data_IF_455058666555
#
_entry.id   IF_455058666555
#
_cell.length_a   1.000
_cell.length_b   1.000
_cell.length_c   1.000
_cell.angle_alpha   90.00
_cell.angle_beta   90.00
_cell.angle_gamma   90.00
#
_symmetry.space_group_name_H-M   'P 1'
#
loop_
_entity.id
_entity.type
_entity.pdbx_description
1 polymer ?
#
# COMPACT_ATOMS: atom_id res chain seq x y z
N UNK A 1 0.07 -43.79 44.95
CA UNK A 1 0.22 -42.51 44.99
C UNK A 1 1.33 -42.12 43.72
N UNK A 2 1.33 -41.38 42.59
CA UNK A 2 1.94 -40.46 41.39
C UNK A 2 1.00 -40.69 40.09
N UNK A 3 0.61 -39.28 40.02
CA UNK A 3 -0.46 -38.91 39.40
C UNK A 3 0.41 -37.82 37.92
N UNK A 4 0.11 -38.79 37.22
CA UNK A 4 0.30 -37.94 36.11
C UNK A 4 -0.54 -37.08 35.27
N UNK A 5 0.51 -35.59 35.32
CA UNK A 5 -0.10 -34.17 34.92
C UNK A 5 0.03 -34.39 33.54
N UNK A 6 -1.40 -34.50 32.76
CA UNK A 6 -1.31 -34.30 31.52
C UNK A 6 -1.48 -33.10 31.39
N UNK A 7 -0.21 -32.49 30.53
CA UNK A 7 -0.27 -30.96 30.20
C UNK A 7 -0.90 -30.83 28.51
N UNK A 8 -2.17 -30.08 28.63
CA UNK A 8 -2.27 -30.39 27.17
C UNK A 8 -1.94 -28.65 26.67
N UNK A 9 -0.48 -29.10 25.82
CA UNK A 9 -0.36 -27.82 25.18
C UNK A 9 -1.52 -27.05 24.13
N UNK A 10 -2.06 -26.23 24.11
CA UNK A 10 -3.12 -25.96 23.22
C UNK A 10 -2.06 -24.61 22.43
N UNK A 11 -1.75 -25.39 21.13
CA UNK A 11 -0.60 -24.83 20.20
C UNK A 11 -2.27 -23.78 19.67
N UNK A 12 -1.93 -22.28 19.88
CA UNK A 12 -2.32 -21.43 18.91
C UNK A 12 -1.85 -21.51 17.85
N UNK A 13 -2.19 -21.85 17.03
CA UNK A 13 -1.53 -21.53 15.59
C UNK A 13 -2.52 -20.22 14.94
N UNK A 14 -1.73 -19.43 15.29
CA UNK A 14 -1.90 -18.11 14.56
C UNK A 14 -1.62 -18.55 13.48
N UNK A 15 -2.28 -18.68 12.10
CA UNK A 15 -1.94 -18.76 10.88
C UNK A 15 -1.17 -16.91 10.53
N UNK A 16 0.21 -16.49 10.92
CA UNK A 16 0.49 -15.59 10.34
C UNK A 16 0.49 -15.33 9.00
N UNK A 17 -0.81 -14.80 8.49
CA UNK A 17 -0.77 -14.89 7.19
C UNK A 17 0.45 -13.27 7.00
N UNK A 18 2.03 -13.38 6.92
CA UNK A 18 2.61 -12.52 6.17
C UNK A 18 2.16 -12.32 4.86
N UNK A 19 1.25 -11.11 5.22
CA UNK A 19 0.85 -11.11 3.48
C UNK A 19 1.49 -9.38 3.03
N UNK A 20 2.30 -9.53 2.27
CA UNK A 20 2.52 -8.07 1.89
C UNK A 20 1.35 -7.62 1.55
N UNK A 21 1.72 -5.94 1.29
CA UNK A 21 0.23 -5.36 0.53
C UNK A 21 -0.25 -5.60 -0.77
N UNK A 22 -0.98 -6.07 -0.86
CA UNK A 22 -2.08 -6.27 -1.86
C UNK A 22 -1.86 -5.43 -3.15
N UNK A 23 -1.35 -4.42 -3.25
CA UNK A 23 -1.15 -3.48 -4.65
C UNK A 23 0.31 -3.68 -4.54
N UNK A 24 0.85 -3.55 -5.81
CA UNK A 24 2.12 -3.72 -6.75
C UNK A 24 2.33 -1.94 -6.94
N UNK A 25 2.68 -2.02 -7.05
CA UNK A 25 3.34 -0.52 -7.36
C UNK A 25 4.72 -0.83 -8.88
N UNK A 26 4.84 -0.86 -10.11
CA UNK A 26 5.69 -0.86 -10.65
C UNK A 26 6.48 0.34 -11.93
N UNK A 27 7.61 0.98 -12.12
CA UNK A 27 7.98 1.45 -12.76
C UNK A 27 8.28 1.23 -14.13
N UNK A 28 7.51 1.59 -15.39
CA UNK A 28 7.50 0.72 -16.46
C UNK A 28 8.97 1.23 -17.47
N UNK A 29 8.51 2.75 -17.51
CA UNK A 29 9.80 3.24 -18.50
C UNK A 29 10.19 5.05 -17.72
N UNK A 30 11.26 4.88 -17.89
CA UNK A 30 12.07 6.32 -16.74
C UNK A 30 13.30 6.28 -17.62
N UNK A 31 13.65 6.94 -18.62
CA UNK A 31 14.64 8.29 -18.92
C UNK A 31 16.18 7.14 -18.39
N UNK A 32 16.05 6.15 -18.49
CA UNK A 32 17.31 5.49 -17.87
C UNK A 32 17.54 5.05 -16.20
N UNK A 33 16.72 5.71 -15.45
CA UNK A 33 17.33 5.94 -14.47
C UNK A 33 16.80 4.60 -13.16
N UNK A 34 17.40 4.39 -12.13
CA UNK A 34 17.33 3.09 -11.73
C UNK A 34 15.67 3.50 -10.30
N UNK A 35 15.37 2.80 -10.62
CA UNK A 35 13.78 3.06 -9.52
C UNK A 35 14.23 2.20 -8.35
N UNK A 36 13.39 3.02 -6.88
CA UNK A 36 13.41 2.84 -5.60
C UNK A 36 12.13 2.34 -5.41
N UNK A 37 12.32 1.41 -4.33
CA UNK A 37 11.12 0.80 -3.70
C UNK A 37 11.08 0.19 -1.97
N UNK A 38 10.26 0.12 -1.55
CA UNK A 38 10.15 -0.10 -0.42
C UNK A 38 8.51 -0.94 -0.23
N UNK A 39 8.64 -2.17 0.70
CA UNK A 39 7.13 -2.59 0.89
C UNK A 39 7.07 -2.71 2.45
N UNK A 40 5.99 -2.41 3.41
CA UNK A 40 5.51 -2.99 4.45
C UNK A 40 5.80 -3.84 4.85
N UNK A 41 5.68 -4.84 5.00
CA UNK A 41 5.22 -6.39 5.64
C UNK A 41 4.47 -6.41 6.82
N UNK A 42 3.55 -5.46 7.11
CA UNK A 42 2.55 -5.68 7.89
C UNK A 42 0.63 -4.60 6.49
N UNK A 43 -0.02 -6.30 6.85
CA UNK A 43 -1.01 -5.25 5.83
C UNK A 43 -1.61 -4.15 7.04
N UNK A 44 -2.01 -2.81 6.17
CA UNK A 44 -2.45 -1.44 6.36
C UNK A 44 -4.25 -1.78 6.29
N UNK A 45 -5.34 -1.23 6.57
CA UNK A 45 -6.10 -0.50 6.30
C UNK A 45 -6.65 1.04 6.66
N UNK A 46 -6.71 1.62 5.70
CA UNK A 46 -6.30 1.90 4.21
C UNK A 46 -5.12 1.21 4.18
N UNK A 47 -5.15 0.39 2.68
CA UNK A 47 -3.45 0.29 2.01
C UNK A 47 -2.74 1.81 1.55
N UNK A 48 -2.18 2.22 1.43
CA UNK A 48 -1.11 3.68 0.95
C UNK A 48 -0.06 3.41 0.29
N UNK A 49 0.06 3.28 -1.36
CA UNK A 49 1.05 3.38 -1.77
C UNK A 49 1.52 5.05 -2.52
N UNK A 50 2.76 4.94 -1.97
CA UNK A 50 3.42 6.25 -2.54
C UNK A 50 4.03 6.09 -3.81
N UNK A 51 3.84 6.60 -4.97
CA UNK A 51 4.47 6.70 -6.22
C UNK A 51 5.01 8.32 -6.49
N UNK A 52 6.40 8.03 -6.81
CA UNK A 52 7.69 9.28 -6.57
C UNK A 52 8.71 9.71 -7.74
N UNK A 53 8.58 10.77 -8.45
CA UNK A 53 9.45 11.23 -9.50
C UNK A 53 10.04 12.48 -9.05
N UNK A 54 11.06 12.75 -9.44
CA UNK A 54 11.83 13.72 -9.62
C UNK A 54 10.50 14.87 -11.16
N UNK A 55 10.83 14.17 -11.54
CA UNK A 55 10.43 14.56 -13.17
C UNK A 55 9.66 13.34 -13.76
N UNK A 56 8.50 14.07 -15.16
CA UNK A 56 7.60 13.52 -15.43
C UNK A 56 7.99 13.72 -17.09
N UNK A 57 9.12 13.55 -17.88
CA UNK A 57 9.76 14.06 -18.87
C UNK A 57 10.71 12.91 -19.66
N UNK A 58 10.75 13.00 -20.99
CA UNK A 58 11.09 11.87 -21.91
C UNK A 58 12.04 12.96 -22.45
N UNK A 59 11.89 14.14 -22.09
CA UNK A 59 13.11 15.32 -23.03
C UNK A 59 13.74 16.27 -22.38
N UNK A 60 14.66 16.13 -22.38
CA UNK A 60 15.71 17.47 -21.22
C UNK A 60 15.73 18.87 -22.19
N UNK A 61 14.67 19.70 -20.98
CA UNK A 61 15.05 20.84 -20.95
C UNK A 61 14.52 21.67 -19.83
N UNK A 62 14.86 21.15 -18.17
CA UNK A 62 15.15 21.39 -16.73
C UNK A 62 14.86 22.95 -16.90
N UNK A 63 14.97 24.05 -17.55
CA UNK A 63 15.07 25.33 -17.37
C UNK A 63 13.68 25.80 -17.68
N UNK A 64 12.49 25.59 -17.57
CA UNK A 64 11.32 25.86 -17.67
C UNK A 64 9.99 25.45 -17.07
N UNK A 65 10.53 24.54 -16.41
CA UNK A 65 9.64 23.70 -15.53
C UNK A 65 8.05 23.65 -16.21
N UNK A 66 8.41 22.83 -17.71
CA UNK A 66 7.34 22.36 -18.31
C UNK A 66 6.18 21.76 -17.45
N UNK A 67 4.97 21.51 -18.05
CA UNK A 67 4.30 20.08 -17.45
C UNK A 67 4.73 18.79 -17.82
N UNK A 68 5.05 17.74 -17.30
CA UNK A 68 5.48 16.34 -17.46
C UNK A 68 4.37 15.67 -17.52
N UNK A 69 4.13 14.40 -17.94
CA UNK A 69 2.55 13.88 -17.98
C UNK A 69 3.13 12.26 -17.47
N UNK A 70 2.51 11.89 -16.63
CA UNK A 70 2.81 10.26 -15.87
C UNK A 70 1.40 9.53 -15.57
N UNK A 71 1.77 8.23 -16.86
CA UNK A 71 0.41 7.83 -16.75
C UNK A 71 0.54 6.43 -15.73
N UNK A 72 -0.56 6.02 -15.23
CA UNK A 72 -0.82 5.69 -14.16
C UNK A 72 -1.43 4.33 -14.20
N UNK A 73 -1.73 2.69 -14.90
CA UNK A 73 -2.42 2.33 -15.23
C UNK A 73 -2.74 1.18 -13.66
N UNK A 74 -4.31 1.69 -13.23
CA UNK A 74 -4.32 0.68 -12.44
C UNK A 74 -5.58 -0.64 -13.15
N UNK A 75 -4.92 -1.73 -12.47
CA UNK A 75 -5.50 -3.14 -12.90
C UNK A 75 -6.02 -3.67 -11.37
N UNK A 76 -6.82 -4.78 -11.80
CA UNK A 76 -7.85 -5.39 -10.50
C UNK A 76 -8.54 -4.70 -9.56
N UNK A 77 -8.69 -5.81 -8.57
CA UNK A 77 -9.58 -4.90 -7.41
C UNK A 77 -9.30 -5.30 -6.36
N UNK A 78 -10.38 -4.25 -5.60
CA UNK A 78 -9.83 -3.81 -3.97
C UNK A 78 -11.03 -4.02 -3.19
N UNK A 79 -11.37 -4.51 -1.94
CA UNK A 79 -12.25 -4.88 -1.34
C UNK A 79 -11.62 -3.79 0.21
N UNK A 80 -11.06 -3.50 -0.09
CA UNK A 80 -10.43 -2.71 1.12
C UNK A 80 -9.83 -0.82 0.92
N UNK A 81 -10.06 -0.11 1.34
CA UNK A 81 -10.16 1.37 1.09
C UNK A 81 -8.20 1.53 0.49
N UNK A 82 -8.10 1.95 -0.75
CA UNK A 82 -6.71 2.49 -1.59
C UNK A 82 -6.25 3.76 -1.60
N UNK A 83 -5.45 4.29 -1.08
CA UNK A 83 -5.08 5.44 -1.30
C UNK A 83 -3.68 5.58 -1.87
N UNK A 84 -3.35 6.66 -3.02
CA UNK A 84 -2.68 6.85 -3.76
C UNK A 84 -2.04 7.98 -3.31
N UNK A 85 -0.49 8.39 -3.30
CA UNK A 85 -0.01 9.27 -2.83
C UNK A 85 1.32 9.44 -4.39
N UNK A 86 0.75 10.09 -5.30
CA UNK A 86 1.56 10.89 -6.10
C UNK A 86 2.13 12.29 -6.01
N UNK A 87 3.95 12.01 -5.77
CA UNK A 87 4.83 13.23 -5.28
C UNK A 87 5.66 13.14 -6.85
N UNK A 88 5.58 14.51 -6.98
CA UNK A 88 6.59 15.08 -8.00
C UNK A 88 7.79 16.37 -7.92
N UNK A 89 8.75 16.61 -8.43
CA UNK A 89 9.27 18.23 -8.28
C UNK A 89 8.81 18.89 -9.02
N UNK A 90 8.84 18.49 -10.12
CA UNK A 90 8.90 19.48 -11.42
C UNK A 90 7.29 19.10 -11.59
N UNK A 91 6.54 20.48 -12.09
CA UNK A 91 5.19 20.13 -12.49
C UNK A 91 4.96 18.94 -13.27
N UNK A 92 4.12 18.26 -12.94
CA UNK A 92 3.06 16.73 -13.33
C UNK A 92 1.79 16.68 -13.57
N UNK A 93 1.09 16.47 -14.82
CA UNK A 93 0.01 15.62 -15.13
C UNK A 93 -0.45 14.50 -14.73
N UNK A 94 -0.86 14.09 -13.95
CA UNK A 94 -0.68 12.70 -13.24
C UNK A 94 -1.98 12.05 -14.54
N UNK A 95 -1.98 11.28 -14.96
CA UNK A 95 -3.62 10.24 -15.76
C UNK A 95 -3.77 8.95 -15.08
N UNK A 96 -4.41 8.95 -14.36
CA UNK A 96 -5.05 7.72 -14.09
C UNK A 96 -5.80 7.21 -15.10
N UNK A 97 -5.89 5.68 -15.73
CA UNK A 97 -6.37 5.23 -16.43
C UNK A 97 -6.50 3.35 -15.87
N UNK A 98 -7.37 2.67 -16.62
CA UNK A 98 -7.40 1.27 -16.24
C UNK A 98 -9.09 0.86 -15.35
N UNK A 99 -9.73 -0.24 -15.19
CA UNK A 99 -10.51 -0.86 -14.54
C UNK A 99 -10.20 -0.43 -12.90
N UNK A 100 -9.60 -0.45 -12.58
CA UNK A 100 -8.85 -0.06 -11.09
C UNK A 100 -9.17 1.23 -10.67
N UNK A 101 -9.57 1.97 -11.60
CA UNK A 101 -9.13 3.49 -10.76
C UNK A 101 -10.53 3.16 -9.46
N UNK A 102 -11.66 2.72 -10.12
CA UNK A 102 -13.02 3.05 -9.27
C UNK A 102 -13.01 2.37 -7.84
N UNK A 103 -11.78 1.05 -7.63
CA UNK A 103 -11.41 1.14 -6.52
C UNK A 103 -10.54 1.63 -5.79
N UNK A 104 -10.24 3.01 -6.34
CA UNK A 104 -9.35 4.34 -5.78
C UNK A 104 -10.01 5.02 -4.87
N UNK A 105 -10.05 4.78 -3.89
CA UNK A 105 -10.26 5.90 -2.45
C UNK A 105 -9.96 7.40 -2.30
N UNK A 106 -8.91 7.72 -2.46
CA UNK A 106 -8.38 9.03 -2.14
C UNK A 106 -6.65 8.95 -3.39
N UNK A 107 -6.56 10.36 -3.99
CA UNK A 107 -5.19 10.29 -4.87
C UNK A 107 -5.11 11.85 -3.91
N UNK A 108 -3.94 11.57 -3.40
CA UNK A 108 -3.17 12.78 -2.80
C UNK A 108 -1.87 13.15 -3.90
N UNK A 109 -2.01 13.94 -3.85
CA UNK A 109 -0.46 14.50 -5.17
C UNK A 109 0.02 16.06 -4.39
N UNK A 110 1.11 15.54 -4.11
CA UNK A 110 2.36 16.20 -3.47
C UNK A 110 3.35 16.86 -4.57
N UNK A 111 3.91 17.70 -4.05
CA UNK A 111 5.21 18.41 -5.33
C UNK A 111 5.11 19.92 -4.46
N UNK A 112 6.77 20.47 -4.93
CA UNK A 112 6.95 21.76 -5.10
C UNK A 112 6.16 22.73 -6.50
N UNK A 113 5.95 22.23 -7.44
CA UNK A 113 5.58 23.04 -8.30
C UNK A 113 3.82 22.73 -8.15
N UNK A 114 3.36 23.30 -9.05
CA UNK A 114 1.63 22.66 -9.33
C UNK A 114 1.71 21.66 -10.19
N UNK A 115 1.15 20.70 -9.64
CA UNK A 115 0.58 19.65 -10.55
C UNK A 115 -0.67 19.38 -10.41
N UNK A 116 -1.23 18.15 -11.27
CA UNK A 116 -2.64 17.97 -11.58
C UNK A 116 -3.17 16.37 -11.53
N UNK A 117 -4.06 15.76 -11.19
CA UNK A 117 -5.05 14.90 -11.72
C UNK A 117 -6.08 14.53 -12.85
N UNK A 118 -6.02 13.85 -13.80
CA UNK A 118 -6.89 13.01 -14.30
C UNK A 118 -7.66 11.35 -14.05
N UNK A 119 -9.15 11.19 -14.51
CA UNK A 119 -9.01 9.97 -14.72
C UNK A 119 -10.02 9.49 -13.00
N UNK A 120 -9.78 10.17 -12.43
CA UNK A 120 -10.77 10.01 -11.01
C UNK A 120 -11.67 11.16 -10.65
N UNK A 121 -12.89 10.97 -9.69
CA UNK A 121 -13.30 12.18 -9.58
C UNK A 121 -12.39 13.12 -8.76
N UNK A 122 -13.01 14.88 -8.68
CA UNK A 122 -11.94 15.60 -8.03
C UNK A 122 -12.38 15.58 -6.67
N UNK A 123 -13.59 15.07 -6.15
CA UNK A 123 -14.02 15.02 -4.89
C UNK A 123 -13.59 14.12 -4.14
N UNK A 124 -12.31 12.84 -4.58
CA UNK A 124 -11.31 12.04 -4.22
C UNK A 124 -9.86 12.92 -4.45
N UNK A 125 -9.87 13.88 -4.81
CA UNK A 125 -8.34 14.40 -4.72
C UNK A 125 -8.20 15.32 -3.84
N UNK A 126 -6.60 15.27 -3.03
CA UNK A 126 -6.28 15.88 -1.97
C UNK A 126 -4.57 16.64 -2.69
N UNK A 127 -5.11 17.93 -2.85
CA UNK A 127 -4.07 18.50 -3.32
C UNK A 127 -2.67 19.58 -2.12
N UNK A 128 -1.80 18.53 -2.40
CA UNK A 128 -1.03 18.84 -1.78
C UNK A 128 0.59 19.67 -2.15
N UNK A 129 0.47 19.94 -3.99
CA UNK A 129 1.08 21.05 -4.63
C UNK A 129 1.07 22.20 -4.32
N UNK A 130 2.58 23.15 -4.88
CA UNK A 130 2.56 24.13 -4.98
C UNK A 130 3.43 24.71 -3.68
N UNK A 131 4.11 26.22 -4.07
CA UNK A 131 4.90 26.60 -2.86
C UNK A 131 4.39 26.97 -1.90
N UNK A 132 4.54 26.15 -0.41
CA UNK A 132 4.44 26.48 0.83
C UNK A 132 2.99 25.82 1.15
N UNK A 133 2.54 24.89 0.25
CA UNK A 133 1.63 23.86 0.69
C UNK A 133 1.65 22.43 0.13
N UNK A 134 2.95 21.85 -0.10
CA UNK A 134 3.17 20.04 -0.13
C UNK A 134 4.10 19.70 1.44
N UNK A 135 3.83 18.67 1.33
CA UNK A 135 4.83 18.32 2.75
C UNK A 135 5.74 17.80 2.79
N UNK A 136 6.62 17.69 1.35
CA UNK A 136 7.88 17.35 0.79
C UNK A 136 8.35 18.28 -0.63
N UNK A 137 9.29 18.63 -0.97
CA UNK A 137 9.48 19.14 -2.53
C UNK A 137 9.29 17.94 -3.00
N UNK A 138 9.58 16.84 -2.96
CA UNK A 138 9.35 15.45 -3.98
C UNK A 138 9.84 14.51 -3.49
N UNK A 139 9.41 13.30 -3.47
CA UNK A 139 10.21 12.05 -3.01
C UNK A 139 10.42 11.40 -4.06
N UNK A 140 11.67 10.65 -4.62
CA UNK A 140 11.66 9.70 -5.93
C UNK A 140 12.89 8.15 -5.36
N UNK A 141 13.11 9.03 -4.48
CA UNK A 141 14.30 7.52 -4.00
C UNK A 141 14.02 7.50 -2.17
N UNK A 142 13.64 5.98 -2.13
CA UNK A 142 13.62 5.04 -0.79
C UNK A 142 15.07 5.25 0.16
N UNK A 143 15.70 4.74 0.90
CA UNK A 143 14.75 6.19 2.31
C UNK A 143 15.82 7.62 1.86
N UNK A 144 15.72 7.81 0.38
CA UNK A 144 16.98 9.29 0.06
C UNK A 144 16.29 10.84 0.51
N UNK A 145 17.13 11.35 0.54
CA UNK A 145 16.83 12.76 1.07
C UNK A 145 17.85 14.01 0.38
N UNK A 146 18.03 13.48 -0.87
CA UNK A 146 19.33 14.31 -1.51
C UNK A 146 18.45 14.57 -2.74
N UNK A 147 18.81 16.16 -3.39
CA UNK A 147 18.39 17.22 -4.35
C UNK A 147 17.28 17.84 -3.86
N UNK A 148 17.26 18.26 -2.66
CA UNK A 148 15.95 18.68 -2.51
C UNK A 148 14.39 18.21 -2.02
N UNK A 149 14.94 17.57 -2.17
CA UNK A 149 13.53 15.86 -2.09
C UNK A 149 14.16 15.42 -0.30
N UNK A 150 12.96 15.31 0.04
CA UNK A 150 13.28 14.79 1.26
C UNK A 150 12.11 13.31 1.32
N UNK A 151 12.04 12.40 1.33
CA UNK A 151 11.49 11.06 0.66
C UNK A 151 11.07 10.88 2.52
N UNK A 152 12.03 11.15 3.57
CA UNK A 152 11.30 10.51 5.22
C UNK A 152 10.55 11.60 5.37
N UNK A 153 10.98 13.15 5.06
CA UNK A 153 9.46 13.62 5.68
C UNK A 153 8.40 13.48 5.10
N UNK A 154 8.57 12.93 3.86
CA UNK A 154 7.03 13.33 2.95
C UNK A 154 6.27 11.85 3.50
N UNK A 155 7.61 10.74 3.58
CA UNK A 155 6.43 9.32 4.15
C UNK A 155 6.09 9.93 5.62
N UNK A 156 6.38 10.93 6.52
CA UNK A 156 5.93 10.94 7.85
C UNK A 156 4.86 11.83 8.21
N UNK A 157 4.89 13.00 7.06
CA UNK A 157 3.79 13.70 7.14
C UNK A 157 2.40 12.98 6.33
N UNK A 158 2.55 12.08 5.15
CA UNK A 158 1.87 11.53 5.11
C UNK A 158 1.32 10.22 5.95
N UNK A 159 1.80 9.15 6.61
CA UNK A 159 1.69 8.21 7.86
C UNK A 159 0.56 9.45 8.62
N UNK A 160 1.08 10.55 9.24
CA UNK A 160 0.43 11.32 10.03
C UNK A 160 -0.90 12.20 9.39
N UNK A 161 -1.20 12.38 8.54
CA UNK A 161 -2.43 12.32 7.62
C UNK A 161 -3.25 11.28 7.34
N UNK A 162 -3.01 10.24 6.80
CA UNK A 162 -3.72 9.18 6.92
C UNK A 162 -3.74 8.06 8.67
N UNK A 163 -2.99 8.72 9.15
CA UNK A 163 -3.47 8.03 11.01
C UNK A 163 -2.82 6.40 10.49
N UNK A 164 -2.47 5.81 9.74
CA UNK A 164 -1.61 4.60 9.12
C UNK A 164 -0.33 4.88 8.94
N UNK A 165 0.89 3.60 8.77
CA UNK A 165 1.78 3.58 7.95
C UNK A 165 1.81 3.35 6.42
N UNK A 166 2.91 3.97 5.76
CA UNK A 166 2.59 3.22 4.54
C UNK A 166 2.83 1.72 4.01
N UNK A 167 2.28 1.01 2.78
CA UNK A 167 1.86 -0.25 2.58
C UNK A 167 2.87 -0.17 1.52
N UNK A 168 3.28 0.59 0.81
CA UNK A 168 4.11 0.84 -0.30
C UNK A 168 4.70 1.87 -0.75
N UNK A 169 6.10 2.10 -1.40
CA UNK A 169 6.94 3.47 -2.21
C UNK A 169 7.25 2.78 -3.07
N UNK A 170 7.33 3.44 -4.83
CA UNK A 170 7.79 3.31 -5.91
C UNK A 170 8.39 4.20 -6.13
N UNK A 171 9.58 4.79 -6.65
CA UNK A 171 9.83 5.50 -7.30
C UNK A 171 11.06 5.87 -7.90
N UNK A 172 11.18 6.75 -9.06
CA UNK A 172 12.46 7.28 -9.88
C UNK A 172 12.83 8.62 -10.09
N UNK A 173 13.89 8.57 -10.39
CA UNK A 173 14.20 9.64 -10.96
C UNK A 173 13.09 10.79 -11.88
N UNK A 174 13.23 10.04 -12.94
CA UNK A 174 12.16 10.32 -14.14
C UNK A 174 11.63 9.18 -14.32
N UNK A 175 10.44 8.94 -14.32
CA UNK A 175 9.29 8.24 -14.69
C UNK A 175 7.81 8.75 -15.74
N UNK A 176 7.44 8.09 -16.62
CA UNK A 176 6.71 8.52 -17.35
C UNK A 176 5.20 7.49 -17.64
N UNK A 177 5.38 6.17 -16.90
CA UNK A 177 4.39 5.20 -16.92
C UNK A 177 5.04 3.97 -15.52
N UNK A 178 3.62 4.01 -14.95
CA UNK A 178 3.56 3.29 -13.74
C UNK A 178 2.39 2.50 -13.47
N UNK A 179 2.11 1.08 -13.49
CA UNK A 179 1.59 0.21 -13.06
C UNK A 179 1.13 0.13 -11.66
N UNK A 180 0.06 -0.12 -11.40
CA UNK A 180 -0.71 -0.62 -10.00
C UNK A 180 -1.58 -1.18 -9.99
N UNK A 181 -0.64 -2.75 -10.04
CA UNK A 181 -2.06 -3.76 -9.91
C UNK A 181 -2.41 -4.23 -8.33
N UNK A 182 -3.96 -4.49 -8.10
CA UNK A 182 -5.29 -4.16 -7.25
C UNK A 182 -5.16 -5.61 -7.01
N UNK A 183 -5.19 -6.29 -5.98
CA UNK A 183 -5.65 -7.87 -5.47
C UNK A 183 -6.65 -7.70 -4.43
N UNK A 184 -7.42 -8.28 -4.63
CA UNK A 184 -8.78 -8.26 -2.85
C UNK A 184 -7.49 -9.00 -2.02
N UNK A 185 -7.65 -8.43 -0.65
CA UNK A 185 -7.29 -9.11 0.81
C UNK A 185 -8.31 -10.51 0.78
N UNK A 186 -7.60 -11.59 1.16
CA UNK A 186 -8.17 -12.99 1.17
C UNK A 186 -9.52 -12.94 2.54
N UNK A 187 -10.33 -13.00 2.40
CA UNK A 187 -11.13 -13.49 3.93
C UNK A 187 -10.69 -14.11 4.47
N UNK A 188 -10.05 -14.05 5.99
CA UNK A 188 -9.77 -15.49 7.02
C UNK A 188 -10.78 -15.95 6.67
N UNK A 189 -10.62 -17.15 5.73
CA UNK A 189 -11.76 -18.74 5.39
C UNK A 189 -12.28 -19.32 6.41
N UNK A 190 -13.22 -18.62 6.55
CA UNK A 190 -14.33 -19.57 7.65
C UNK A 190 -14.35 -20.68 7.82
N UNK A 191 -13.16 -21.71 6.76
CA UNK A 191 -12.63 -22.97 7.28
C UNK A 191 -11.99 -23.02 8.25
N UNK A 192 -11.15 -21.86 8.56
CA UNK A 192 -10.19 -21.88 10.02
C UNK A 192 -10.88 -22.10 11.04
N UNK A 193 -11.85 -21.54 11.20
CA UNK A 193 -12.80 -21.16 12.28
C UNK A 193 -13.72 -22.34 12.60
N UNK A 194 -14.25 -23.41 11.00
CA UNK A 194 -14.64 -24.35 11.30
C UNK A 194 -13.90 -25.22 11.73
N UNK A 195 -12.35 -25.48 11.39
CA UNK A 195 -11.85 -26.96 11.98
C UNK A 195 -11.83 -26.61 13.43
N UNK A 196 -11.89 -25.54 14.14
CA UNK A 196 -11.52 -25.02 15.88
C UNK A 196 -12.50 -25.93 16.32
N UNK A 197 -14.34 -25.61 15.89
CA UNK A 197 -14.84 -25.95 16.15
C UNK A 197 -15.06 -27.33 16.28
N UNK A 198 -15.16 -27.97 15.52
CA UNK A 198 -15.23 -29.50 16.12
C UNK A 198 -14.06 -30.67 16.08
N UNK A 199 -12.86 -29.87 16.71
CA UNK A 199 -11.76 -30.59 17.38
C UNK A 199 -12.69 -30.45 19.04
N UNK A 200 -13.20 -29.19 19.65
CA UNK A 200 -13.93 -28.45 20.75
C UNK A 200 -15.39 -30.07 20.99
N UNK A 201 -15.83 -29.79 20.01
CA UNK A 201 -16.76 -31.26 20.22
C UNK A 201 -16.71 -32.93 19.85
N UNK A 202 -15.47 -32.99 19.39
CA UNK A 202 -14.90 -34.25 19.21
C UNK A 202 -14.00 -34.72 20.85
N UNK A 203 -13.98 -33.55 21.69
CA UNK A 203 -13.42 -33.92 23.14
C UNK A 203 -14.53 -33.70 24.10
N UNK A 204 -15.64 -33.08 23.89
CA UNK A 204 -16.42 -32.96 24.88
C UNK A 204 -17.19 -34.37 25.02
N UNK A 205 -17.42 -35.08 23.31
CA UNK A 205 -18.58 -36.32 23.81
C UNK A 205 -17.43 -37.46 23.75
N UNK A 206 -16.10 -37.38 23.62
CA UNK A 206 -15.61 -39.00 24.41
C UNK A 206 -15.18 -38.70 26.49
N UNK A 207 -15.15 -37.80 26.46
CA UNK A 207 -15.59 -37.44 28.09
C UNK A 207 -16.66 -38.65 28.49
N UNK A 208 -18.16 -37.92 28.61
CA UNK A 208 -19.16 -38.40 28.20
C UNK A 208 -19.35 -39.93 28.42
N UNK A 209 -18.79 -40.90 26.86
CA UNK A 209 -18.50 -42.49 26.88
C UNK A 209 -17.91 -43.03 28.19
N UNK A 210 -16.43 -42.54 28.56
CA UNK A 210 -15.74 -42.64 29.53
C UNK A 210 -16.78 -43.04 30.92
N UNK A 211 -17.41 -42.10 31.28
CA UNK A 211 -18.38 -41.90 33.15
C UNK A 211 -19.33 -43.07 32.77
N UNK A 212 -20.07 -43.37 31.48
CA UNK A 212 -21.48 -44.49 31.64
C UNK A 212 -21.00 -45.57 31.50
N UNK A 213 -19.20 -46.21 31.42
CA UNK A 213 -18.89 -47.39 31.07
C UNK A 213 -18.53 -47.86 33.08
N UNK A 214 -18.44 -47.35 33.99
CA UNK A 214 -17.96 -47.07 35.35
C UNK A 214 -19.42 -46.95 36.13
N UNK A 215 -20.60 -46.87 35.49
CA UNK A 215 -21.78 -47.70 36.39
C UNK A 215 -22.27 -49.04 35.97
#
# INVERSE_FOLDING_TARGET
>A
MKSIILAVFVANSVAAYANNSTVTVDVIEGGGYTASYFENSAQTTPEIHVIGVYEAYTSSSPRNHATGTAFIDVAGTSNIPVDLVLSSYEPTQWILLGEGVQYIHSVLINGYYSGNVSGIDSSHVIDRTGVGNYFSACAYAWPGNSGGCDTPGLISAVEGYFGTPISTFSGAYGATEFTVTLAPVPEPSSIALFSLGMVVVASASQTKRLQRRKS
#
